data_IF_678479398618
#
_entry.id   IF_678479398618
#
_cell.length_a   1.000
_cell.length_b   1.000
_cell.length_c   1.000
_cell.angle_alpha   90.00
_cell.angle_beta   90.00
_cell.angle_gamma   90.00
#
_symmetry.space_group_name_H-M   'P 1'
#
loop_
_entity.id
_entity.type
_entity.pdbx_description
1 polymer ?
#
# COMPACT_ATOMS: atom_id res chain seq x y z
N UNK A 1 12.05 23.29 -3.56
CA UNK A 1 10.93 23.92 -2.66
C UNK A 1 9.80 23.11 -3.30
N UNK A 2 9.24 22.41 -1.90
CA UNK A 2 7.80 21.99 -2.22
C UNK A 2 7.65 20.77 -3.50
N UNK A 3 7.28 19.72 -3.65
CA UNK A 3 6.38 19.08 -2.83
C UNK A 3 5.87 17.54 -3.12
N UNK A 4 7.06 16.56 -2.53
CA UNK A 4 6.06 15.39 -2.39
C UNK A 4 5.68 14.62 -0.38
N UNK A 5 5.51 15.91 -0.12
CA UNK A 5 4.90 16.23 1.33
C UNK A 5 3.81 15.22 1.38
N UNK A 6 3.50 13.87 1.07
CA UNK A 6 2.17 13.42 1.66
C UNK A 6 2.73 13.08 3.34
N UNK A 7 2.43 13.87 3.99
CA UNK A 7 2.50 14.13 5.01
C UNK A 7 1.67 12.66 5.54
N UNK A 8 2.15 11.95 5.79
CA UNK A 8 1.25 10.44 6.64
C UNK A 8 0.07 10.82 6.57
N UNK A 9 -0.99 10.95 5.91
CA UNK A 9 -2.48 10.97 6.27
C UNK A 9 -2.64 10.14 7.51
N UNK A 10 -2.92 10.92 8.67
CA UNK A 10 -3.29 9.98 9.83
C UNK A 10 -4.86 9.26 9.19
N UNK A 11 -4.59 8.30 9.68
CA UNK A 11 -5.64 7.19 8.78
C UNK A 11 -7.02 7.79 8.57
N UNK A 12 -7.47 8.37 7.57
CA UNK A 12 -8.76 8.74 7.44
C UNK A 12 -9.62 8.70 6.58
N UNK A 13 -8.81 7.32 5.64
CA UNK A 13 -9.71 6.85 4.47
C UNK A 13 -9.24 5.27 4.66
N UNK A 14 -10.01 4.83 3.63
CA UNK A 14 -9.94 3.03 4.23
C UNK A 14 -8.78 2.90 3.08
N UNK A 15 -8.59 3.80 2.03
CA UNK A 15 -7.51 3.76 0.86
C UNK A 15 -5.80 3.71 2.13
N UNK A 16 -6.11 5.04 2.90
CA UNK A 16 -4.61 5.31 3.84
C UNK A 16 -4.31 4.08 4.58
N UNK A 17 -5.34 3.42 5.05
CA UNK A 17 -5.20 2.30 5.88
C UNK A 17 -4.35 1.41 5.26
N UNK A 18 -5.24 0.77 3.90
CA UNK A 18 -4.71 -0.38 3.63
C UNK A 18 -3.08 0.26 2.62
N UNK A 19 -2.46 1.41 2.57
CA UNK A 19 -1.28 1.37 2.38
C UNK A 19 -0.26 1.13 3.13
N UNK A 20 -1.08 1.74 4.43
CA UNK A 20 0.17 1.64 5.49
C UNK A 20 0.61 -0.23 5.93
N UNK A 21 -1.22 -1.05 6.18
CA UNK A 21 -0.97 -2.18 6.06
C UNK A 21 0.21 -2.82 4.75
N UNK A 22 -0.14 -2.53 3.61
CA UNK A 22 0.97 -2.83 2.57
C UNK A 22 1.99 -2.58 2.60
N UNK A 23 2.43 -1.56 3.11
CA UNK A 23 4.24 -1.32 3.50
C UNK A 23 4.43 -2.04 4.65
N UNK A 24 3.82 -1.44 6.12
CA UNK A 24 4.02 -2.33 7.18
C UNK A 24 4.80 -4.22 7.09
N UNK A 25 3.69 -4.71 5.87
CA UNK A 25 3.73 -5.86 5.16
C UNK A 25 5.23 -6.27 4.60
N UNK A 26 5.84 -4.62 3.94
CA UNK A 26 6.58 -4.83 2.94
C UNK A 26 6.20 -5.11 1.28
N UNK A 27 4.89 -5.10 0.98
CA UNK A 27 4.40 -5.74 0.13
C UNK A 27 4.89 -4.03 -1.05
N UNK A 28 4.83 -2.80 -0.46
CA UNK A 28 5.37 -1.61 -1.19
C UNK A 28 6.22 -1.47 -0.94
N UNK A 29 6.99 -0.70 -1.78
CA UNK A 29 8.44 0.46 -1.48
C UNK A 29 7.98 1.61 -2.37
N UNK A 30 8.98 2.93 -1.53
CA UNK A 30 8.49 4.10 -2.14
C UNK A 30 10.19 3.98 -3.36
N UNK A 31 10.00 4.70 -4.05
CA UNK A 31 11.02 4.89 -5.27
C UNK A 31 11.60 6.50 -4.07
N UNK A 32 13.49 5.88 -4.25
CA UNK A 32 13.73 6.80 -3.49
C UNK A 32 13.96 7.90 -4.37
N UNK A 33 14.08 8.22 -5.78
CA UNK A 33 14.40 9.08 -5.96
C UNK A 33 13.15 10.08 -7.09
N UNK A 34 12.27 9.04 -7.29
CA UNK A 34 10.61 9.93 -7.52
C UNK A 34 9.67 9.71 -6.44
N UNK A 35 10.08 9.35 -5.00
CA UNK A 35 8.58 9.18 -4.15
C UNK A 35 7.27 8.23 -4.29
N UNK A 36 7.22 7.67 -6.05
CA UNK A 36 6.22 6.93 -6.26
C UNK A 36 6.19 5.10 -5.38
N UNK A 37 4.97 4.80 -5.11
CA UNK A 37 4.64 3.86 -4.19
C UNK A 37 4.44 2.73 -5.38
N UNK A 38 5.44 1.59 -5.21
CA UNK A 38 6.11 0.67 -6.15
C UNK A 38 5.22 -0.44 -5.40
N UNK A 39 4.61 -1.34 -6.09
CA UNK A 39 4.21 -2.58 -5.57
C UNK A 39 5.66 -3.68 -5.63
N UNK A 40 6.53 -3.94 -4.49
CA UNK A 40 7.33 -5.03 -4.79
C UNK A 40 7.31 -6.54 -5.64
N UNK A 41 5.92 -7.15 -6.11
CA UNK A 41 5.37 -8.35 -6.01
C UNK A 41 5.61 -9.21 -5.64
N UNK A 42 6.19 -9.13 -3.91
CA UNK A 42 6.70 -10.17 -3.12
C UNK A 42 5.35 -10.75 -2.89
N UNK A 43 5.33 -12.18 -3.20
CA UNK A 43 3.75 -13.14 -3.07
C UNK A 43 4.22 -13.62 -1.54
N UNK A 44 4.87 -13.54 -0.49
CA UNK A 44 5.05 -13.39 0.80
C UNK A 44 4.82 -11.95 1.46
N UNK A 45 5.30 -11.24 1.18
CA UNK A 45 4.68 -10.10 1.25
C UNK A 45 3.30 -9.45 1.54
N UNK A 46 2.60 -9.85 0.14
CA UNK A 46 1.29 -9.96 -0.05
C UNK A 46 0.18 -10.57 1.08
N UNK A 47 0.95 -11.63 0.97
CA UNK A 47 0.12 -13.05 1.87
C UNK A 47 -0.07 -12.00 3.41
N UNK A 48 1.37 -11.60 3.80
CA UNK A 48 0.89 -10.86 5.18
C UNK A 48 0.81 -9.65 5.22
N UNK A 49 0.63 -9.00 3.84
CA UNK A 49 -0.35 -7.48 4.26
C UNK A 49 -2.22 -8.14 4.39
N UNK A 50 -2.45 -9.33 3.64
CA UNK A 50 -3.62 -9.91 3.21
C UNK A 50 -4.19 -10.63 5.31
N UNK A 51 -3.23 -10.85 5.68
CA UNK A 51 -2.79 -11.39 6.89
C UNK A 51 -3.61 -10.58 8.23
N UNK A 52 -2.37 -9.15 8.06
CA UNK A 52 -2.58 -8.16 8.71
C UNK A 52 -4.15 -7.62 8.21
N UNK A 53 -4.57 -7.68 7.47
CA UNK A 53 -6.12 -6.94 6.72
C UNK A 53 -7.25 -7.74 7.39
N UNK A 54 -6.73 -9.17 7.64
CA UNK A 54 -7.89 -9.96 8.17
C UNK A 54 -7.99 -9.88 9.50
N UNK A 55 -6.90 -10.03 10.47
CA UNK A 55 -6.77 -9.78 11.50
C UNK A 55 -7.20 -8.57 12.14
N UNK A 56 -6.65 -7.11 11.68
CA UNK A 56 -7.12 -6.66 12.01
C UNK A 56 -7.71 -4.93 11.50
N UNK A 57 -9.36 -5.69 10.64
CA UNK A 57 -9.91 -4.47 10.03
C UNK A 57 -9.97 -3.34 10.73
N UNK A 58 -10.00 -2.01 10.13
CA UNK A 58 -10.90 -0.82 10.31
C UNK A 58 -12.22 -1.06 11.05
N UNK A 59 -12.46 0.19 12.17
CA UNK A 59 -13.82 -0.34 12.83
C UNK A 59 -14.55 -0.47 11.58
N UNK A 60 -15.76 -1.20 12.06
CA UNK A 60 -17.14 -0.84 10.97
C UNK A 60 -16.98 -1.74 10.04
N UNK A 61 -15.72 -2.24 9.81
CA UNK A 61 -15.58 -2.97 8.16
C UNK A 61 -15.42 -4.70 8.60
N UNK A 62 -15.61 -5.44 7.88
CA UNK A 62 -15.94 -6.77 7.82
C UNK A 62 -14.53 -7.37 7.00
N UNK A 63 -13.94 -8.29 7.77
CA UNK A 63 -12.67 -8.73 7.60
C UNK A 63 -12.32 -9.14 5.79
N UNK A 64 -13.34 -9.24 5.12
CA UNK A 64 -13.35 -9.83 3.28
C UNK A 64 -13.47 -8.42 2.87
N UNK A 65 -14.56 -7.56 3.50
CA UNK A 65 -14.28 -6.12 3.07
C UNK A 65 -12.73 -5.15 3.09
N UNK A 66 -12.25 -5.47 4.14
CA UNK A 66 -10.65 -5.00 4.42
C UNK A 66 -9.49 -5.38 3.56
N UNK A 67 -9.66 -6.75 2.57
CA UNK A 67 -9.25 -7.75 2.25
C UNK A 67 -9.35 -7.13 0.38
N UNK A 68 -10.49 -6.80 0.33
CA UNK A 68 -10.60 -6.47 -0.64
C UNK A 68 -10.18 -4.88 -1.35
N UNK A 69 -10.37 -3.81 -0.17
CA UNK A 69 -9.82 -2.92 -0.20
C UNK A 69 -8.29 -3.18 -0.19
N UNK A 70 -7.49 -3.61 0.52
CA UNK A 70 -5.91 -3.78 0.33
C UNK A 70 -5.46 -4.34 -0.92
N UNK A 71 -6.18 -5.39 -1.54
CA UNK A 71 -6.21 -5.63 -3.28
C UNK A 71 -6.38 -4.60 -4.20
N UNK A 72 -7.42 -4.33 -3.96
CA UNK A 72 -7.88 -3.24 -4.42
C UNK A 72 -6.58 -2.10 -4.65
N UNK A 73 -6.25 -1.43 -3.60
CA UNK A 73 -5.20 -0.39 -3.34
C UNK A 73 -3.87 -0.84 -4.12
N UNK A 74 -3.63 -2.49 -3.65
CA UNK A 74 -2.39 -2.89 -4.44
C UNK A 74 -2.48 -3.33 -5.84
N UNK A 75 -3.66 -3.35 -6.69
CA UNK A 75 -4.06 -3.68 -7.73
C UNK A 75 -3.72 -1.87 -9.12
N UNK A 76 -4.16 -0.84 -7.89
CA UNK A 76 -3.64 0.54 -8.17
C UNK A 76 -2.10 0.70 -7.99
N UNK A 77 -1.44 0.25 -7.69
CA UNK A 77 -0.25 0.42 -7.69
C UNK A 77 1.01 -0.12 -8.65
N UNK A 78 1.12 0.65 -9.50
CA UNK A 78 1.79 -0.75 -10.30
C UNK A 78 3.73 -1.13 -9.97
N UNK A 79 4.20 -2.20 -10.15
CA UNK A 79 5.10 -2.88 -9.99
C UNK A 79 6.55 -1.74 -10.57
N UNK A 80 6.21 -1.00 -11.19
CA UNK A 80 6.87 0.19 -12.12
C UNK A 80 6.99 1.43 -11.84
N UNK A 81 7.85 2.42 -11.23
CA UNK A 81 8.06 3.55 -11.50
C UNK A 81 7.46 4.11 -12.75
N UNK A 82 6.81 4.94 -13.04
CA UNK A 82 6.70 5.37 -14.58
C UNK A 82 7.71 6.20 -15.00
N UNK A 83 8.49 7.30 -13.90
CA UNK A 83 9.11 8.08 -14.28
C UNK A 83 10.88 7.56 -13.98
N UNK A 84 10.65 6.36 -13.42
CA UNK A 84 12.33 5.44 -13.89
C UNK A 84 12.25 5.30 -14.87
N UNK A 85 13.69 5.31 -15.33
CA UNK A 85 14.39 4.80 -16.95
C UNK A 85 14.07 3.51 -16.34
N UNK A 86 13.65 2.37 -17.49
CA UNK A 86 13.59 0.53 -17.01
C UNK A 86 15.46 0.73 -17.73
N UNK A 87 15.69 0.04 -16.47
CA UNK A 87 16.81 -0.64 -16.47
C UNK A 87 17.31 -1.62 -17.61
#
# INVERSE_FOLDING_TARGET
>A
MLMTKQRRPAIRTLRGWAIHVLNEAGAIRECEEHGWMQDRADPHARERAFDIARRDPPAGLSPDAALAEVRDVLNSIGDTCPECPPD
#
